data_IF_215707773873
#
_entry.id   IF_215707773873
#
_cell.length_a   1.000
_cell.length_b   1.000
_cell.length_c   1.000
_cell.angle_alpha   90.00
_cell.angle_beta   90.00
_cell.angle_gamma   90.00
#
_symmetry.space_group_name_H-M   'P 1'
#
loop_
_entity.id
_entity.type
_entity.pdbx_description
1 polymer ?
#
# COMPACT_ATOMS: atom_id res chain seq x y z
N UNK A 1 14.54 -6.45 -19.45
CA UNK A 1 13.44 -5.84 -18.36
C UNK A 1 13.69 -5.88 -17.14
N UNK A 2 13.90 -4.33 -16.63
CA UNK A 2 14.36 -4.65 -15.11
C UNK A 2 13.75 -4.66 -14.17
N UNK A 3 14.16 -6.06 -13.41
CA UNK A 3 14.38 -6.15 -12.03
C UNK A 3 14.14 -5.22 -10.84
N UNK A 4 13.29 -5.17 -10.01
CA UNK A 4 13.75 -3.79 -9.47
C UNK A 4 12.92 -2.99 -8.18
N UNK A 5 13.21 -2.19 -7.42
CA UNK A 5 11.78 -1.84 -6.45
C UNK A 5 11.56 -0.44 -6.62
N UNK A 6 9.92 0.03 -6.89
CA UNK A 6 9.59 1.38 -7.05
C UNK A 6 9.35 1.80 -5.90
N UNK A 7 9.34 2.65 -5.99
CA UNK A 7 8.79 3.31 -4.28
C UNK A 7 7.52 4.38 -4.83
N UNK A 8 6.82 3.71 -4.91
CA UNK A 8 4.91 5.00 -5.36
C UNK A 8 4.46 5.60 -4.32
N UNK A 9 4.42 6.79 -4.17
CA UNK A 9 3.55 7.49 -3.24
C UNK A 9 1.86 7.16 -3.61
N UNK A 10 1.22 6.02 -3.17
CA UNK A 10 -0.12 5.51 -3.53
C UNK A 10 -1.14 7.07 -2.92
N UNK A 11 -1.95 7.53 -3.90
CA UNK A 11 -2.89 8.53 -3.54
C UNK A 11 -4.19 7.58 -2.80
N UNK A 12 -5.09 8.78 -2.22
CA UNK A 12 -6.08 7.67 -1.80
C UNK A 12 -7.29 7.64 -2.33
N UNK A 13 -8.23 6.84 -1.87
CA UNK A 13 -8.92 6.32 -2.86
C UNK A 13 -8.94 4.99 -3.62
N UNK A 14 -7.41 4.88 -3.48
CA UNK A 14 -6.83 3.52 -4.34
C UNK A 14 -6.13 2.59 -3.50
N UNK A 15 -6.60 1.45 -3.75
CA UNK A 15 -6.40 0.29 -2.74
C UNK A 15 -4.90 -0.10 -3.58
N UNK A 16 -3.70 -0.81 -2.27
CA UNK A 16 -2.15 -1.43 -2.56
C UNK A 16 -2.41 -2.18 -3.89
N UNK A 17 -3.53 -3.06 -4.34
CA UNK A 17 -3.91 -4.02 -5.49
C UNK A 17 -4.22 -3.19 -6.73
N UNK A 18 -4.57 -2.11 -6.52
CA UNK A 18 -4.99 -1.25 -7.60
C UNK A 18 -3.68 -0.72 -8.21
N UNK A 19 -2.99 -0.22 -7.11
CA UNK A 19 -1.37 0.40 -7.65
C UNK A 19 -0.91 -0.89 -8.20
N UNK A 20 -0.95 -1.87 -7.87
CA UNK A 20 -0.07 -3.29 -8.54
C UNK A 20 -0.45 -3.59 -9.81
N UNK A 21 -1.90 -3.76 -9.72
CA UNK A 21 -2.65 -3.53 -11.46
C UNK A 21 -2.09 -2.54 -12.61
N UNK A 22 -2.11 -1.65 -11.98
CA UNK A 22 -1.82 -0.45 -13.23
C UNK A 22 -0.81 -0.10 -13.45
N UNK A 23 0.91 -0.73 -12.59
CA UNK A 23 2.06 -0.70 -12.98
C UNK A 23 2.39 -2.41 -13.75
N UNK A 24 1.39 -3.37 -13.09
CA UNK A 24 1.44 -4.28 -14.22
C UNK A 24 1.57 -4.18 -15.17
N UNK A 25 0.50 -3.46 -15.89
CA UNK A 25 -0.31 -3.17 -16.87
C UNK A 25 1.02 -2.17 -17.68
N UNK A 26 1.23 -1.16 -17.07
CA UNK A 26 1.87 -0.15 -17.76
C UNK A 26 3.30 -0.52 -18.11
N UNK A 27 3.85 -1.54 -17.24
CA UNK A 27 5.41 -1.98 -17.23
C UNK A 27 5.39 -3.41 -18.33
N UNK A 28 4.49 -3.75 -18.29
CA UNK A 28 3.98 -5.03 -19.31
C UNK A 28 4.87 -6.49 -18.73
N UNK A 29 5.08 -6.32 -17.69
CA UNK A 29 5.50 -7.46 -16.56
C UNK A 29 4.68 -8.88 -15.96
N UNK A 30 5.47 -9.86 -16.00
CA UNK A 30 4.69 -10.94 -15.52
C UNK A 30 4.21 -10.76 -13.90
N UNK A 31 5.52 -10.48 -13.09
CA UNK A 31 5.84 -10.74 -11.91
C UNK A 31 5.57 -9.47 -10.91
N UNK A 32 4.58 -9.19 -10.29
CA UNK A 32 4.79 -7.90 -9.65
C UNK A 32 4.18 -8.04 -8.46
N UNK A 33 4.36 -7.21 -7.33
CA UNK A 33 3.73 -7.11 -6.07
C UNK A 33 4.06 -6.54 -5.06
N UNK A 34 3.34 -5.58 -4.05
CA UNK A 34 3.52 -4.77 -3.22
C UNK A 34 4.15 -5.74 -1.82
N UNK A 35 4.92 -4.66 -0.77
CA UNK A 35 5.66 -5.15 0.71
C UNK A 35 5.36 -4.88 1.82
N UNK A 36 4.00 -4.15 1.73
CA UNK A 36 3.07 -4.11 2.62
C UNK A 36 1.81 -3.12 2.16
N UNK A 37 0.15 -3.52 2.66
CA UNK A 37 -0.94 -2.62 2.45
C UNK A 37 -0.97 -1.55 3.17
N UNK A 38 -1.10 -0.64 2.41
CA UNK A 38 -1.83 0.99 2.59
C UNK A 38 -3.42 0.38 2.44
N UNK A 39 -4.16 1.34 3.25
CA UNK A 39 -5.65 0.84 3.10
C UNK A 39 -6.29 2.03 2.32
N UNK A 40 -7.52 1.90 1.63
CA UNK A 40 -7.27 2.67 0.68
C UNK A 40 -7.80 4.12 0.93
N UNK A 41 -8.16 4.76 1.60
CA UNK A 41 -8.18 6.28 2.58
C UNK A 41 -6.80 6.96 2.49
N UNK A 42 -5.78 5.48 3.36
CA UNK A 42 -4.37 5.99 3.53
C UNK A 42 -3.70 6.51 2.11
N UNK A 43 -3.02 7.37 2.28
CA UNK A 43 -1.93 8.10 1.36
C UNK A 43 -0.29 7.50 1.72
N UNK A 44 0.63 7.63 1.00
CA UNK A 44 2.09 7.95 1.46
C UNK A 44 3.10 6.50 0.46
N UNK A 45 3.86 6.16 1.43
CA UNK A 45 4.95 5.34 0.51
C UNK A 45 4.42 3.83 0.20
N UNK A 46 4.02 3.46 -0.89
CA UNK A 46 3.97 1.96 -1.14
C UNK A 46 5.35 1.12 -1.92
N UNK A 47 5.55 0.45 -1.34
CA UNK A 47 7.00 -0.12 -2.45
C UNK A 47 6.51 -1.55 -3.26
N UNK A 48 7.10 -1.60 -4.35
CA UNK A 48 6.13 -2.39 -5.49
C UNK A 48 8.06 -2.90 -5.78
N UNK A 49 7.59 -3.95 -6.11
CA UNK A 49 8.57 -5.01 -6.31
C UNK A 49 8.53 -5.53 -7.82
N UNK A 50 9.07 -5.79 -8.71
CA UNK A 50 9.44 -6.14 -10.23
C UNK A 50 10.14 -7.47 -10.17
N UNK A 51 9.43 -8.39 -11.08
CA UNK A 51 10.34 -9.60 -11.34
C UNK A 51 11.02 -10.26 -10.38
N UNK A 52 12.46 -10.20 -10.43
CA UNK A 52 13.23 -10.87 -9.54
C UNK A 52 13.29 -10.32 -8.03
N UNK A 53 12.94 -8.99 -7.93
CA UNK A 53 13.17 -8.27 -6.63
C UNK A 53 11.87 -8.34 -5.50
N UNK A 54 10.47 -9.15 -6.19
CA UNK A 54 9.43 -10.01 -5.12
C UNK A 54 9.84 -11.13 -4.44
N UNK A 55 11.44 -11.46 -4.79
CA UNK A 55 12.17 -12.63 -3.85
C UNK A 55 12.98 -11.96 -2.39
N UNK A 56 12.85 -10.30 -2.42
CA UNK A 56 13.27 -9.94 -1.14
C UNK A 56 12.12 -9.01 -0.68
N UNK A 57 10.60 -9.20 -1.13
CA UNK A 57 9.91 -8.80 -0.04
C UNK A 57 9.88 -8.91 0.99
N UNK A 58 9.73 -9.96 1.52
CA UNK A 58 10.45 -10.65 3.01
C UNK A 58 10.72 -9.44 3.99
N UNK A 59 11.79 -8.67 3.40
CA UNK A 59 12.66 -7.84 3.89
C UNK A 59 12.06 -6.57 4.74
N UNK A 60 11.20 -6.03 3.75
CA UNK A 60 10.54 -4.27 3.72
C UNK A 60 9.27 -5.01 4.72
N UNK A 61 8.82 -6.02 4.21
CA UNK A 61 7.60 -6.54 5.69
C UNK A 61 7.75 -6.40 6.77
N UNK A 62 8.70 -7.13 7.57
CA UNK A 62 9.55 -6.85 8.94
C UNK A 62 10.20 -5.19 9.11
N UNK A 63 10.27 -4.51 8.12
CA UNK A 63 10.99 -2.74 8.66
C UNK A 63 10.44 -2.08 9.25
N UNK A 64 10.69 -1.10 9.70
CA UNK A 64 10.43 -0.31 10.41
C UNK A 64 9.73 0.62 9.66
N UNK A 65 8.44 1.34 10.09
CA UNK A 65 7.97 2.18 9.46
C UNK A 65 7.13 3.49 10.23
N UNK A 66 7.18 4.50 9.50
CA UNK A 66 6.95 6.10 10.50
C UNK A 66 5.11 6.11 9.38
N UNK A 67 4.23 6.63 10.11
CA UNK A 67 3.07 6.94 10.11
C UNK A 67 2.65 8.52 10.96
N UNK A 68 2.01 8.98 9.80
CA UNK A 68 1.61 10.25 10.42
C UNK A 68 -0.22 10.29 10.27
N UNK A 69 -0.56 10.07 11.69
CA UNK A 69 -2.40 9.77 11.65
C UNK A 69 -3.01 11.11 12.49
N UNK A 70 -4.69 11.48 11.98
CA UNK A 70 -5.09 11.81 13.02
C UNK A 70 -6.07 11.24 13.67
N UNK A 71 -6.53 11.27 14.82
CA UNK A 71 -7.43 10.60 15.38
C UNK A 71 -8.66 11.71 15.82
N UNK A 72 -9.85 11.18 15.81
CA UNK A 72 -11.21 11.36 16.65
C UNK A 72 -11.51 11.14 17.62
N UNK A 73 -10.90 11.68 18.90
CA UNK A 73 -11.36 11.44 20.41
C UNK A 73 -12.88 11.14 21.09
N UNK A 74 -13.03 9.97 21.32
CA UNK A 74 -15.14 9.83 21.71
C UNK A 74 -15.94 9.59 20.24
N UNK A 75 -15.33 8.77 19.05
CA UNK A 75 -16.46 8.65 18.19
C UNK A 75 -15.49 7.14 18.26
N UNK A 76 -16.39 6.31 17.40
CA UNK A 76 -15.81 4.76 17.41
C UNK A 76 -16.46 4.54 15.95
N UNK A 77 -16.21 3.74 15.00
CA UNK A 77 -16.69 3.62 13.54
C UNK A 77 -16.40 1.97 13.44
N UNK A 78 -16.97 1.56 12.56
CA UNK A 78 -16.85 0.17 12.50
C UNK A 78 -15.75 -0.34 11.32
N UNK A 79 -15.04 0.34 11.05
CA UNK A 79 -13.41 0.39 9.99
C UNK A 79 -12.56 0.82 10.89
N UNK A 80 -12.77 1.68 12.16
CA UNK A 80 -11.64 2.02 12.91
C UNK A 80 -10.64 3.08 12.15
N UNK A 81 -11.53 3.95 11.01
CA UNK A 81 -11.29 4.45 10.36
C UNK A 81 -12.26 5.72 9.70
N UNK A 82 -12.39 6.64 9.41
CA UNK A 82 -12.76 7.87 8.71
C UNK A 82 -14.30 7.55 7.27
N UNK A 83 -13.91 6.34 7.24
CA UNK A 83 -14.58 5.71 6.32
C UNK A 83 -15.63 4.43 6.57
N UNK A 84 -15.63 4.45 7.85
CA UNK A 84 -16.25 3.54 8.67
C UNK A 84 -18.10 4.24 9.00
N UNK A 85 -19.24 3.24 9.05
CA UNK A 85 -20.21 3.88 10.10
C UNK A 85 -19.42 4.13 11.44
N UNK A 86 -20.48 5.13 12.50
CA UNK A 86 -20.26 5.20 13.01
C UNK A 86 -21.15 4.09 14.26
N UNK A 87 -20.10 3.83 15.59
CA UNK A 87 -21.01 2.72 15.91
C UNK A 87 -20.88 3.39 17.44
N UNK A 88 -20.30 3.77 17.95
CA UNK A 88 -20.39 4.48 19.70
C UNK A 88 -19.53 5.76 19.76
#
# INVERSE_FOLDING_TARGET
MKDGILVVNKPEGMTSAGVVGRLKRLLKVKKIGHTGTLDPFATGVLLIAVGKATRISRFFLHGTKGYRAEVTLGVETDTYDHTGVITS
#
